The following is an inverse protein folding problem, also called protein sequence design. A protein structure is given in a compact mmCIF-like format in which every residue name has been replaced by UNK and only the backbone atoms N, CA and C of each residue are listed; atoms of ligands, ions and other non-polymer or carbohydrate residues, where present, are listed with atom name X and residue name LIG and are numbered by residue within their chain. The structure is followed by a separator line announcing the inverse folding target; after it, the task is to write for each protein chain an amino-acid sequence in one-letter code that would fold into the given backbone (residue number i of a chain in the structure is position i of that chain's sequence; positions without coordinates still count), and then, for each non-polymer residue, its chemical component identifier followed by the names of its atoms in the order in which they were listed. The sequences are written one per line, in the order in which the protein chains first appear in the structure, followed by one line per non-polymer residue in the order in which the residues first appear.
data_IF_101601848493
#
_entry.id   IF_101601848493
#
_cell.length_a   1.000
_cell.length_b   1.000
_cell.length_c   1.000
_cell.angle_alpha   90.00
_cell.angle_beta   90.00
_cell.angle_gamma   90.00
#
_symmetry.space_group_name_H-M   'P 1'
#
loop_
_entity.id
_entity.type
_entity.pdbx_description
1 polymer ?
#
# COMPACT_ATOMS: atom_id res chain seq x y z
N UNK A 1 -21.43 -27.11 25.96
CA UNK A 1 -22.04 -27.70 23.85
C UNK A 1 -23.23 -26.47 24.09
N UNK A 2 -22.03 -25.43 23.12
CA UNK A 2 -23.14 -23.98 23.02
C UNK A 2 -22.26 -23.66 21.67
N UNK A 3 -22.50 -24.02 20.34
CA UNK A 3 -22.01 -23.40 19.78
C UNK A 3 -23.23 -21.97 19.01
N UNK A 4 -22.67 -20.81 18.88
CA UNK A 4 -23.44 -19.36 18.61
C UNK A 4 -22.89 -19.23 17.60
N UNK A 5 -22.51 -19.05 16.26
CA UNK A 5 -22.70 -18.77 14.75
C UNK A 5 -22.53 -17.14 14.79
N UNK A 6 -21.34 -16.62 14.83
CA UNK A 6 -20.71 -15.46 14.33
C UNK A 6 -20.73 -14.91 12.84
N UNK A 7 -22.01 -14.50 12.25
CA UNK A 7 -22.11 -14.41 10.88
C UNK A 7 -21.14 -13.44 10.46
N UNK A 8 -20.49 -13.45 9.00
CA UNK A 8 -20.57 -12.39 8.48
C UNK A 8 -20.86 -11.16 8.51
N UNK A 9 -19.59 -10.26 8.96
CA UNK A 9 -20.15 -9.08 8.54
C UNK A 9 -18.77 -8.22 7.89
N UNK A 10 -19.06 -8.09 7.02
CA UNK A 10 -18.56 -7.51 5.83
C UNK A 10 -18.71 -5.82 5.66
N UNK A 11 -18.28 -5.06 7.08
CA UNK A 11 -18.46 -3.74 7.11
C UNK A 11 -17.10 -3.17 6.02
N UNK A 12 -18.19 -2.42 5.15
CA UNK A 12 -17.72 -1.48 4.01
C UNK A 12 -17.37 -0.40 5.05
N UNK A 13 -16.44 0.05 5.62
CA UNK A 13 -16.18 1.14 6.36
C UNK A 13 -15.99 2.34 5.14
N UNK A 14 -16.74 3.14 4.76
CA UNK A 14 -16.85 3.91 3.49
C UNK A 14 -16.22 5.67 4.54
N UNK A 15 -16.41 5.55 5.60
CA UNK A 15 -16.51 6.87 6.82
C UNK A 15 -16.16 6.32 8.02
N UNK A 16 -14.60 6.77 8.38
CA UNK A 16 -14.10 6.25 9.62
C UNK A 16 -14.31 6.91 10.71
N UNK A 17 -15.67 6.30 11.89
CA UNK A 17 -15.42 6.80 13.36
C UNK A 17 -15.68 5.52 14.11
N UNK A 18 -14.30 5.48 14.23
CA UNK A 18 -13.99 5.01 15.63
C UNK A 18 -14.20 5.87 16.91
N UNK A 19 -15.41 5.45 17.16
CA UNK A 19 -15.69 5.61 18.75
C UNK A 19 -15.53 4.65 19.26
N UNK A 20 -14.45 4.33 20.28
CA UNK A 20 -14.32 3.63 21.56
C UNK A 20 -13.44 4.19 22.77
N UNK A 21 -14.14 4.95 23.53
CA UNK A 21 -13.50 5.98 24.71
C UNK A 21 -12.46 5.03 25.69
N UNK A 22 -12.88 3.63 25.33
CA UNK A 22 -12.53 2.57 26.43
C UNK A 22 -10.76 2.63 26.26
N UNK A 23 -10.82 2.67 24.51
CA UNK A 23 -9.45 2.32 24.40
C UNK A 23 -8.17 3.14 24.55
N UNK A 24 -8.87 4.42 24.41
CA UNK A 24 -8.04 5.94 24.69
C UNK A 24 -8.08 6.36 26.18
N UNK A 25 -8.80 5.76 26.83
CA UNK A 25 -8.31 5.80 28.45
C UNK A 25 -6.83 4.74 28.82
N UNK A 26 -7.14 4.14 28.16
CA UNK A 26 -6.10 2.93 28.44
C UNK A 26 -4.84 3.14 27.42
N UNK A 27 -4.62 4.27 26.32
CA UNK A 27 -3.68 4.46 26.00
C UNK A 27 -3.05 5.70 26.65
N UNK A 28 -3.84 6.74 27.50
CA UNK A 28 -3.59 8.52 27.86
C UNK A 28 -3.11 7.43 29.55
N UNK A 29 -3.62 6.46 30.00
CA UNK A 29 -2.69 6.20 31.06
C UNK A 29 -0.82 5.30 31.04
N UNK A 30 -1.03 5.11 29.58
CA UNK A 30 0.64 4.88 28.97
C UNK A 30 1.36 5.76 28.61
N UNK A 31 0.85 6.97 27.78
CA UNK A 31 1.10 8.13 27.18
C UNK A 31 1.88 9.00 28.46
N UNK A 32 1.36 9.22 29.97
CA UNK A 32 1.46 9.54 30.80
C UNK A 32 3.01 10.03 31.67
N UNK A 33 3.84 8.85 31.03
CA UNK A 33 5.38 7.97 31.51
C UNK A 33 6.47 8.74 30.96
N UNK A 34 5.93 9.22 29.56
CA UNK A 34 7.12 9.78 28.59
C UNK A 34 7.16 10.65 27.92
N UNK A 35 7.43 11.65 28.56
CA UNK A 35 7.89 13.12 27.66
C UNK A 35 8.52 13.10 26.14
N UNK A 36 8.09 13.98 25.77
CA UNK A 36 9.16 15.08 24.83
C UNK A 36 8.98 14.29 22.84
N UNK A 37 8.31 13.29 22.74
CA UNK A 37 7.76 12.43 21.44
C UNK A 37 6.95 13.18 21.02
N UNK A 38 6.03 13.66 21.64
CA UNK A 38 4.78 13.46 21.15
C UNK A 38 4.29 14.29 19.94
N UNK A 39 5.08 14.75 18.94
CA UNK A 39 4.52 16.06 18.17
C UNK A 39 4.38 15.32 16.58
N UNK A 40 4.44 14.08 16.44
CA UNK A 40 4.61 13.80 15.35
C UNK A 40 3.49 12.23 14.84
N UNK A 41 2.43 12.22 15.83
CA UNK A 41 1.56 11.18 15.64
C UNK A 41 -0.09 12.09 15.19
N UNK A 42 -0.01 13.47 14.37
CA UNK A 42 -1.22 14.08 14.51
C UNK A 42 -2.10 12.60 13.60
N UNK A 43 -3.16 12.36 14.02
CA UNK A 43 -4.02 11.64 14.48
C UNK A 43 -4.29 11.65 12.26
N UNK A 44 -4.16 10.66 11.59
CA UNK A 44 -4.52 11.15 10.07
C UNK A 44 -5.58 11.15 10.05
N UNK A 45 -6.34 12.60 9.29
CA UNK A 45 -7.39 12.39 9.23
C UNK A 45 -8.48 11.00 7.86
N UNK A 46 -9.18 10.69 8.30
CA UNK A 46 -9.75 9.88 7.09
C UNK A 46 -9.89 10.41 6.19
N UNK A 47 -9.89 11.55 5.86
CA UNK A 47 -10.06 11.89 4.60
C UNK A 47 -8.67 12.36 3.68
N UNK A 48 -7.87 12.71 4.36
CA UNK A 48 -6.14 12.77 3.48
C UNK A 48 -5.85 11.54 2.56
N UNK A 49 -5.81 9.95 2.85
CA UNK A 49 -5.50 8.82 2.20
C UNK A 49 -6.77 9.05 0.80
N UNK A 50 -8.28 9.22 0.97
CA UNK A 50 -8.84 9.31 0.13
C UNK A 50 -8.88 10.42 -1.01
N UNK A 51 -8.74 11.55 -0.47
CA UNK A 51 -8.06 12.90 -1.69
C UNK A 51 -6.82 12.30 -1.67
N UNK A 52 -5.60 11.72 -1.43
CA UNK A 52 -4.42 11.35 -1.97
C UNK A 52 -4.59 10.27 -3.27
N UNK A 53 -5.33 9.13 -2.89
CA UNK A 53 -5.76 8.23 -3.58
C UNK A 53 -6.35 8.86 -4.87
N UNK A 54 -7.45 9.90 -4.85
CA UNK A 54 -8.03 10.08 -5.43
C UNK A 54 -7.41 10.73 -6.70
N UNK A 55 -6.36 11.79 -6.00
CA UNK A 55 -5.63 12.34 -6.93
C UNK A 55 -4.63 11.74 -7.60
N UNK A 56 -4.21 10.74 -7.01
CA UNK A 56 -3.08 9.78 -7.36
C UNK A 56 -3.58 8.48 -8.43
N UNK A 57 -5.15 8.34 -8.18
CA UNK A 57 -5.65 7.29 -9.25
C UNK A 57 -5.82 8.01 -10.79
N UNK A 58 -6.82 9.48 -10.65
CA UNK A 58 -7.16 10.35 -11.62
C UNK A 58 -5.95 11.22 -12.82
N UNK A 59 -4.71 10.65 -12.45
CA UNK A 59 -3.57 10.80 -13.25
C UNK A 59 -2.88 11.92 -12.82
N UNK A 60 -2.41 12.70 -12.41
CA UNK A 60 -1.42 13.08 -11.45
C UNK A 60 -0.03 11.77 -11.09
N UNK A 61 0.90 11.71 -12.73
CA UNK A 61 1.92 10.97 -12.41
C UNK A 61 2.34 10.63 -14.06
N UNK A 62 3.58 10.05 -13.96
CA UNK A 62 4.35 10.13 -15.34
C UNK A 62 3.08 9.02 -16.16
N UNK A 63 2.82 7.89 -15.13
CA UNK A 63 1.85 7.00 -16.53
C UNK A 63 0.52 8.08 -17.17
N UNK A 64 0.30 8.62 -16.53
CA UNK A 64 -0.96 9.55 -16.93
C UNK A 64 -0.33 10.76 -18.33
N UNK A 65 1.34 10.99 -18.33
CA UNK A 65 1.32 11.47 -20.13
C UNK A 65 0.93 10.56 -20.88
N UNK A 66 1.30 9.31 -21.02
CA UNK A 66 0.77 8.05 -22.16
C UNK A 66 -0.75 8.25 -22.55
N UNK A 67 -1.61 8.76 -20.66
CA UNK A 67 -2.88 8.78 -21.52
C UNK A 67 -3.10 10.13 -22.08
N UNK A 68 -2.48 11.44 -21.76
CA UNK A 68 -3.15 12.23 -22.33
C UNK A 68 -2.55 12.91 -23.74
N UNK A 69 -1.17 12.26 -24.13
CA UNK A 69 -0.08 12.77 -25.28
C UNK A 69 -0.49 11.61 -26.19
N UNK A 70 -0.79 10.23 -25.90
CA UNK A 70 -1.20 9.32 -26.60
C UNK A 70 -2.40 8.45 -26.94
N UNK A 71 -3.20 8.33 -25.96
CA UNK A 71 -4.16 7.78 -25.98
C UNK A 71 -5.30 8.28 -25.84
N UNK A 72 -5.31 9.76 -25.40
CA UNK A 72 -7.03 10.72 -25.69
C UNK A 72 -6.79 11.36 -27.06
N UNK A 73 -5.38 11.54 -27.62
CA UNK A 73 -5.47 11.74 -29.17
C UNK A 73 -5.66 10.29 -30.06
N UNK A 74 -5.48 9.71 -30.08
CA UNK A 74 -6.03 8.69 -30.53
C UNK A 74 -7.70 7.79 -30.11
N UNK A 75 -8.55 8.85 -29.58
CA UNK A 75 -9.72 8.69 -29.69
C UNK A 75 -10.46 9.36 -31.02
N UNK A 76 -11.95 8.38 -31.59
CA UNK A 76 -11.99 9.50 -32.86
C UNK A 76 -12.44 10.66 -32.20
N UNK A 77 -12.87 11.14 -31.39
CA UNK A 77 -12.97 12.67 -31.58
C UNK A 77 -12.66 12.95 -29.82
N UNK A 78 -12.64 14.70 -29.82
CA UNK A 78 -12.53 15.03 -28.92
C UNK A 78 -13.15 14.79 -27.40
N UNK A 79 -14.67 14.43 -27.56
CA UNK A 79 -15.60 14.03 -26.96
C UNK A 79 -15.67 12.80 -26.21
N UNK A 80 -14.57 11.71 -27.19
CA UNK A 80 -13.90 10.91 -26.07
C UNK A 80 -12.92 10.75 -25.46
N UNK A 81 -11.87 11.96 -25.29
CA UNK A 81 -10.41 12.01 -25.49
C UNK A 81 -10.73 12.50 -23.20
N UNK A 82 -11.74 12.03 -22.40
CA UNK A 82 -11.82 11.62 -21.63
C UNK A 82 -11.86 10.16 -20.91
N UNK A 83 -11.96 9.31 -21.95
CA UNK A 83 -12.26 8.50 -21.54
C UNK A 83 -11.52 7.43 -21.29
N UNK A 84 -10.54 7.46 -21.48
CA UNK A 84 -8.94 6.68 -21.17
C UNK A 84 -8.68 7.00 -19.79
N UNK A 85 -8.57 8.50 -19.16
CA UNK A 85 -8.62 8.85 -18.55
C UNK A 85 -9.46 8.30 -17.09
N UNK A 86 -11.04 8.37 -17.58
CA UNK A 86 -12.19 8.04 -15.80
C UNK A 86 -11.50 6.40 -16.04
N UNK A 87 -11.61 5.47 -17.34
CA UNK A 87 -11.09 4.16 -17.23
C UNK A 87 -10.05 4.06 -16.47
N UNK A 88 -8.65 4.57 -16.43
CA UNK A 88 -7.72 3.95 -15.60
C UNK A 88 -8.05 4.96 -14.03
N UNK A 89 -8.58 5.95 -14.34
CA UNK A 89 -8.96 5.76 -12.62
C UNK A 89 -9.95 4.82 -11.99
N UNK A 90 -11.05 4.27 -12.92
CA UNK A 90 -11.84 3.82 -11.98
C UNK A 90 -10.98 2.36 -11.93
N UNK A 91 -9.93 1.89 -12.60
CA UNK A 91 -9.38 0.24 -12.94
C UNK A 91 -8.29 0.76 -11.26
N UNK A 92 -7.57 2.22 -11.20
CA UNK A 92 -6.84 1.92 -10.00
C UNK A 92 -7.79 2.48 -8.76
N UNK A 93 -8.58 2.76 -8.75
CA UNK A 93 -9.83 3.04 -7.50
C UNK A 93 -10.14 1.25 -7.34
N UNK A 94 -10.66 0.50 -8.30
CA UNK A 94 -10.45 -1.26 -8.08
C UNK A 94 -9.62 -2.11 -7.62
N UNK A 95 -8.48 -1.43 -8.02
CA UNK A 95 -7.24 -2.29 -7.35
C UNK A 95 -6.66 -1.83 -6.53
N UNK A 96 -6.61 -0.63 -5.75
CA UNK A 96 -6.77 0.13 -4.30
C UNK A 96 -8.04 -0.70 -3.17
N UNK A 97 -9.13 -0.53 -3.54
CA UNK A 97 -9.73 -1.15 -2.86
C UNK A 97 -9.43 -3.08 -2.82
N UNK A 98 -9.61 -3.24 -3.67
CA UNK A 98 -8.84 -5.26 -3.55
C UNK A 98 -7.62 -5.27 -2.56
N UNK A 99 -6.54 -4.41 -3.00
CA UNK A 99 -5.47 -4.55 -2.38
C UNK A 99 -5.74 -3.86 -0.86
N UNK A 100 -6.44 -3.22 -0.55
CA UNK A 100 -6.94 -2.61 0.94
C UNK A 100 -7.14 -3.41 1.70
N UNK A 101 -8.40 -4.00 0.74
CA UNK A 101 -9.18 -5.10 1.60
C UNK A 101 -8.19 -6.44 2.37
N UNK A 102 -7.34 -7.02 0.75
CA UNK A 102 -6.45 -7.90 1.21
C UNK A 102 -5.27 -7.34 2.50
N UNK A 103 -5.09 -6.45 2.69
CA UNK A 103 -3.79 -5.57 3.57
C UNK A 103 -4.93 -5.71 5.17
N UNK A 104 -6.39 -4.97 5.01
CA UNK A 104 -6.85 -5.10 6.08
C UNK A 104 -7.00 -6.41 6.58
N UNK A 105 -7.71 -7.49 5.34
CA UNK A 105 -7.83 -8.66 6.09
C UNK A 105 -6.67 -9.78 6.71
N UNK A 106 -5.40 -9.40 6.06
CA UNK A 106 -4.09 -10.11 6.33
C UNK A 106 -4.15 -9.55 8.10
N UNK A 107 -3.90 -7.87 8.25
CA UNK A 107 -4.00 -7.16 9.26
C UNK A 107 -4.68 -7.65 10.74
N UNK A 108 -6.01 -8.30 10.11
CA UNK A 108 -7.19 -8.50 10.94
C UNK A 108 -6.53 -10.13 11.43
N UNK A 109 -6.10 -10.86 10.83
CA UNK A 109 -5.70 -12.47 11.21
C UNK A 109 -4.64 -12.43 11.67
N UNK A 110 -3.62 -11.20 11.33
CA UNK A 110 -2.24 -11.89 11.89
C UNK A 110 -2.12 -10.85 13.47
N UNK A 111 -3.03 -10.46 14.07
CA UNK A 111 -3.25 -9.72 15.45
C UNK A 111 -2.23 -8.52 15.09
N UNK A 112 -2.00 -8.30 14.49
CA UNK A 112 -0.64 -6.79 14.65
C UNK A 112 -2.00 -5.69 15.28
N UNK A 113 -0.57 -5.05 15.89
CA UNK A 113 -1.05 -3.94 16.63
C UNK A 113 -1.39 -2.66 15.59
N UNK A 114 -1.53 -1.58 15.60
CA UNK A 114 -2.12 -0.36 14.69
C UNK A 114 -0.67 0.25 14.04
N UNK A 115 0.24 0.70 15.18
CA UNK A 115 1.57 0.89 14.74
C UNK A 115 2.37 -0.11 14.18
N UNK A 116 2.62 -1.47 14.64
CA UNK A 116 3.23 -2.24 13.63
C UNK A 116 2.52 -2.61 12.12
N UNK A 117 0.86 -2.61 11.36
CA UNK A 117 0.52 -2.08 10.63
C UNK A 117 1.14 -0.44 9.90
N UNK A 118 1.25 0.10 10.64
CA UNK A 118 1.77 1.44 9.86
C UNK A 118 3.20 1.85 9.58
N UNK A 119 4.14 0.36 10.79
CA UNK A 119 5.46 0.69 10.35
C UNK A 119 5.51 -0.49 8.89
N UNK A 120 5.08 -1.36 8.84
CA UNK A 120 4.99 -2.60 7.87
C UNK A 120 4.79 -1.80 6.61
N UNK A 121 3.58 -0.98 6.68
CA UNK A 121 3.04 -0.30 5.40
C UNK A 121 3.94 1.16 4.41
N UNK A 122 4.46 1.76 5.89
CA UNK A 122 5.80 3.05 5.61
C UNK A 122 6.58 2.20 4.84
N UNK A 123 7.42 1.06 5.28
CA UNK A 123 8.50 0.51 4.88
C UNK A 123 8.47 -0.13 3.77
N UNK A 124 7.13 -1.02 3.40
CA UNK A 124 6.86 -1.38 2.14
C UNK A 124 6.60 -0.52 1.12
N UNK A 125 5.87 0.72 1.35
CA UNK A 125 5.55 2.23 0.75
C UNK A 125 7.42 2.50 0.11
N UNK A 126 8.12 3.09 1.43
CA UNK A 126 9.45 4.17 0.84
C UNK A 126 10.24 2.62 0.12
N UNK A 127 10.68 1.72 0.25
CA UNK A 127 11.07 0.86 -0.48
C UNK A 127 10.77 0.47 -1.86
N UNK A 128 9.54 0.34 -1.75
CA UNK A 128 8.86 0.28 -3.44
C UNK A 128 9.23 1.32 -4.07
N UNK A 129 8.94 2.77 -3.71
CA UNK A 129 9.03 3.74 -4.22
C UNK A 129 10.47 4.03 -4.56
N UNK A 130 11.63 3.70 -3.51
CA UNK A 130 13.01 3.98 -3.81
C UNK A 130 13.58 3.19 -5.22
N UNK A 131 13.34 1.91 -4.86
CA UNK A 131 14.10 0.74 -5.77
C UNK A 131 13.20 0.66 -6.89
N UNK A 132 11.73 0.98 -7.04
CA UNK A 132 10.71 1.49 -7.98
C UNK A 132 11.47 2.21 -8.76
N UNK A 133 11.13 3.84 -7.97
CA UNK A 133 12.00 5.10 -9.14
C UNK A 133 13.15 4.81 -9.47
N UNK A 134 14.29 3.83 -9.18
CA UNK A 134 16.01 3.99 -9.22
C UNK A 134 14.99 2.66 -10.37
N UNK A 135 14.68 1.75 -10.75
CA UNK A 135 14.59 0.80 -11.42
C UNK A 135 14.34 1.71 -12.82
N UNK A 136 12.96 2.63 -12.62
CA UNK A 136 12.51 3.20 -13.41
C UNK A 136 13.39 3.99 -14.30
N UNK A 137 14.24 5.04 -13.30
CA UNK A 137 15.39 5.64 -13.78
C UNK A 137 16.33 5.18 -14.81
N UNK A 138 16.90 4.20 -13.78
CA UNK A 138 17.79 3.48 -15.00
C UNK A 138 17.34 2.81 -16.00
N UNK A 139 16.42 2.48 -16.02
CA UNK A 139 16.08 1.86 -17.37
C UNK A 139 15.45 2.66 -18.06
N UNK A 140 14.73 3.69 -17.72
CA UNK A 140 14.70 5.07 -19.27
C UNK A 140 15.80 5.51 -19.72
N UNK A 141 16.88 5.62 -19.10
CA UNK A 141 17.92 6.53 -19.08
C UNK A 141 19.02 5.64 -20.04
N UNK A 142 18.99 3.72 -19.78
CA UNK A 142 19.40 2.52 -20.73
C UNK A 142 18.22 2.80 -22.06
N UNK A 143 17.15 2.84 -21.89
CA UNK A 143 16.45 3.24 -23.24
C UNK A 143 16.82 3.98 -23.94
N UNK A 144 17.00 5.21 -23.59
CA UNK A 144 17.55 6.65 -24.21
C UNK A 144 18.95 5.94 -25.22
N UNK A 145 19.88 5.10 -24.57
CA UNK A 145 21.18 4.91 -25.28
C UNK A 145 20.96 3.39 -25.87
N UNK A 146 20.33 2.75 -25.79
CA UNK A 146 19.94 1.66 -26.47
C UNK A 146 18.98 1.13 -26.79
N UNK A 147 18.48 1.21 -28.29
CA UNK A 147 17.06 1.16 -28.79
C UNK A 147 16.70 -0.36 -28.55
N UNK A 148 17.55 -1.17 -28.81
CA UNK A 148 17.20 -2.92 -28.26
C UNK A 148 16.01 -2.83 -26.96
N UNK A 149 16.26 -1.91 -26.07
CA UNK A 149 15.73 -2.21 -24.47
C UNK A 149 14.31 -1.58 -25.09
N UNK A 150 14.08 -0.66 -26.46
CA UNK A 150 12.31 0.18 -26.09
C UNK A 150 11.12 -1.08 -27.23
N UNK A 151 12.34 -2.39 -27.83
CA UNK A 151 11.38 -3.00 -28.66
C UNK A 151 11.43 -4.64 -27.83
N UNK A 152 11.99 -4.64 -26.25
CA UNK A 152 12.00 -5.73 -25.93
C UNK A 152 9.99 -5.66 -24.88
N UNK A 153 10.05 -6.86 -25.44
CA UNK A 153 8.53 -7.34 -24.66
C UNK A 153 8.01 -8.40 -24.71
N UNK A 154 6.68 -9.25 -24.28
CA UNK A 154 6.58 -10.13 -24.02
C UNK A 154 4.78 -10.04 -25.27
N UNK A 155 5.21 -10.84 -25.99
CA UNK A 155 3.68 -10.87 -27.33
C UNK A 155 2.73 -11.95 -26.15
N UNK A 156 1.71 -11.19 -26.08
CA UNK A 156 0.46 -11.97 -25.29
C UNK A 156 -0.70 -12.40 -26.77
N UNK A 157 -0.41 -12.02 -27.25
CA UNK A 157 -1.99 -12.58 -28.46
C UNK A 157 -3.10 -11.79 -28.26
N UNK A 158 -3.12 -10.65 -27.69
CA UNK A 158 -4.12 -9.57 -27.31
C UNK A 158 -4.66 -8.90 -28.51
N UNK A 159 -5.25 -8.96 -29.36
CA UNK A 159 -5.24 -7.45 -30.73
C UNK A 159 -5.63 -5.97 -29.78
N UNK A 160 -4.94 -5.99 -29.00
CA UNK A 160 -5.38 -4.07 -28.30
C UNK A 160 -4.07 -3.70 -28.17
N UNK A 161 -3.68 -2.75 -28.89
CA UNK A 161 -2.30 -1.89 -28.66
C UNK A 161 -1.49 -1.97 -27.34
N UNK A 162 -0.85 -2.05 -27.24
CA UNK A 162 0.03 -1.75 -25.48
C UNK A 162 -0.18 -3.14 -24.69
N UNK A 163 -1.26 -4.04 -24.82
CA UNK A 163 -1.64 -4.94 -24.60
C UNK A 163 -0.95 -6.56 -25.07
N UNK A 164 -0.90 -6.08 -26.27
CA UNK A 164 -0.28 -7.28 -27.28
C UNK A 164 1.02 -7.39 -26.80
N UNK A 165 2.12 -6.43 -26.50
CA UNK A 165 3.35 -6.59 -26.55
C UNK A 165 3.21 -5.95 -24.78
N UNK A 166 3.66 -6.81 -23.46
CA UNK A 166 3.93 -6.45 -22.90
C UNK A 166 5.72 -5.48 -22.64
N UNK A 167 5.70 -4.40 -22.48
CA UNK A 167 7.02 -3.67 -22.74
C UNK A 167 7.75 -4.17 -21.30
N UNK A 168 8.54 -3.46 -21.60
CA UNK A 168 9.76 -2.79 -20.02
C UNK A 168 9.19 -2.13 -18.93
N UNK A 169 8.72 -1.25 -19.38
CA UNK A 169 7.79 -0.80 -18.20
C UNK A 169 6.83 -1.23 -17.65
N UNK A 170 5.61 -2.14 -18.14
CA UNK A 170 5.18 -3.26 -17.70
C UNK A 170 6.03 -4.21 -16.59
N UNK A 171 6.46 -4.62 -17.07
CA UNK A 171 7.12 -5.84 -16.46
C UNK A 171 8.16 -5.09 -14.69
N UNK A 172 8.50 -3.91 -15.32
CA UNK A 172 9.47 -3.17 -14.37
C UNK A 172 8.29 -2.71 -13.21
N UNK A 173 6.92 -2.56 -13.46
CA UNK A 173 6.11 -2.25 -12.46
C UNK A 173 5.61 -3.74 -11.87
N UNK A 174 5.81 -4.38 -12.13
CA UNK A 174 5.28 -5.80 -11.95
C UNK A 174 6.31 -7.02 -11.13
N UNK A 175 7.38 -6.52 -11.44
CA UNK A 175 8.58 -7.06 -11.23
C UNK A 175 8.93 -6.25 -9.86
N UNK A 176 8.95 -4.69 -9.82
CA UNK A 176 9.05 -4.08 -8.39
C UNK A 176 7.84 -4.11 -7.51
N UNK A 177 6.57 -4.35 -7.60
CA UNK A 177 5.39 -4.37 -6.69
C UNK A 177 5.98 -5.78 -6.07
N UNK A 178 5.80 -6.93 -6.78
CA UNK A 178 5.82 -8.35 -6.49
C UNK A 178 7.25 -8.82 -6.03
N UNK A 179 8.19 -8.25 -6.44
CA UNK A 179 9.70 -8.56 -5.97
C UNK A 179 9.36 -7.60 -4.50
N UNK A 180 10.17 -6.71 -4.77
CA UNK A 180 10.75 -5.53 -3.55
C UNK A 180 9.48 -5.06 -2.91
N UNK A 181 7.89 -5.00 -3.71
CA UNK A 181 6.66 -4.35 -2.55
C UNK A 181 6.47 -5.59 -1.60
N UNK A 182 5.85 -6.93 -2.39
CA UNK A 182 5.56 -8.24 -1.41
C UNK A 182 7.09 -8.53 -0.49
N UNK A 183 7.66 -8.75 -1.20
CA UNK A 183 8.95 -9.43 0.14
C UNK A 183 9.30 -8.61 1.08
N UNK A 184 9.28 -7.46 0.85
CA UNK A 184 9.25 -6.67 2.11
C UNK A 184 8.01 -6.51 2.99
N UNK A 185 6.98 -6.20 2.45
CA UNK A 185 5.61 -6.32 3.27
C UNK A 185 5.81 -7.84 4.54
N UNK A 186 6.09 -9.13 3.44
CA UNK A 186 5.98 -10.21 3.48
C UNK A 186 7.09 -10.84 5.26
N UNK A 187 8.49 -9.97 4.76
CA UNK A 187 9.72 -9.99 5.93
C UNK A 187 9.60 -9.06 7.18
N UNK A 188 9.50 -7.64 6.72
CA UNK A 188 8.74 -6.59 7.73
C UNK A 188 7.41 -7.29 8.89
N UNK A 189 6.56 -8.00 8.01
CA UNK A 189 5.50 -8.46 8.89
C UNK A 189 5.87 -9.58 9.82
N UNK A 190 6.67 -10.94 9.37
CA UNK A 190 7.38 -11.55 9.87
C UNK A 190 8.32 -11.62 10.92
N UNK A 191 9.14 -10.33 10.76
CA UNK A 191 10.26 -9.42 11.99
C UNK A 191 9.05 -8.86 13.11
N UNK A 192 8.07 -7.96 12.53
CA UNK A 192 7.10 -7.77 13.93
C UNK A 192 6.44 -8.82 14.61
N UNK A 193 6.17 -9.83 13.74
CA UNK A 193 5.15 -11.19 15.32
C UNK A 193 6.65 -11.88 15.77
N UNK A 194 7.53 -11.99 15.55
CA UNK A 194 9.05 -12.28 16.22
C UNK A 194 9.32 -11.41 17.17
N UNK A 195 9.14 -10.21 17.41
CA UNK A 195 8.95 -9.59 18.33
C UNK A 195 8.25 -9.30 19.30
N UNK A 196 6.77 -9.44 18.91
CA UNK A 196 5.80 -9.60 20.09
C UNK A 196 5.53 -10.93 20.34
N UNK A 197 6.77 -12.49 19.86
CA UNK A 197 6.06 -13.27 20.68
C UNK A 197 7.44 -12.95 21.56
N UNK A 198 8.35 -12.56 21.20
CA UNK A 198 9.29 -12.68 22.32
C UNK A 198 9.43 -11.78 23.20
N UNK A 199 8.44 -10.04 22.87
CA UNK A 199 8.23 -9.67 24.07
C UNK A 199 7.12 -10.17 25.45
N UNK A 200 6.35 -11.14 24.77
CA UNK A 200 5.35 -11.68 25.30
C UNK A 200 5.73 -12.94 26.47
N UNK A 201 7.20 -13.64 25.88
CA UNK A 201 8.32 -14.66 26.41
C UNK A 201 9.01 -14.24 27.31
N UNK A 202 9.26 -12.78 27.56
CA UNK A 202 10.20 -12.50 28.61
C UNK A 202 9.64 -12.75 29.78
N UNK A 203 10.27 -12.89 30.91
CA UNK A 203 9.82 -13.60 31.98
C UNK A 203 9.68 -11.62 32.33
N UNK A 204 8.56 -12.25 33.55
CA UNK A 204 8.75 -11.13 34.59
C UNK A 204 9.86 -10.98 35.69
N UNK A 205 10.44 -10.16 35.46
CA UNK A 205 11.67 -9.85 36.14
C UNK A 205 10.48 -9.43 37.40
N UNK A 206 10.38 -10.15 38.71
CA UNK A 206 9.30 -9.87 39.82
C UNK A 206 10.32 -8.68 40.32
N UNK A 207 9.84 -7.33 40.80
CA UNK A 207 10.41 -6.42 41.43
C UNK A 207 10.89 -6.90 42.83
N UNK A 208 12.03 -6.78 42.89
CA UNK A 208 13.09 -7.58 43.93
C UNK A 208 12.47 -7.98 45.38
N UNK A 209 12.40 -9.13 45.91
CA UNK A 209 12.27 -9.33 47.20
C UNK A 209 13.75 -8.75 47.44
N UNK A 210 13.58 -7.30 48.57
CA UNK A 210 14.68 -7.17 49.73
C UNK A 210 16.11 -7.87 49.79
N UNK A 211 16.69 -6.87 50.51
CA UNK A 211 17.77 -6.58 50.92
C UNK A 211 17.99 -6.17 52.37
N UNK A 212 17.04 -6.74 53.12
CA UNK A 212 16.57 -6.62 55.25
C UNK A 212 18.59 -6.27 55.23
#
# INVERSE_FOLDING_TARGET
MLMARQRHAVHLHLFGQCAEPALMQAADASLRGHGTRDARARKLAGWMPAVHGFVAGWGFGAFALILYTTLAPAMPSAWWGWLPGALFGLGTALVQVLAGALFGRIAARRSLPPEAIRAVALTTATRTLIWGGLAYASAGALGLLLPRLREFGIVTGLHVHNLDHLGVPFMLAVGVVLGVGLTTLITETRRWQKRLRSATAAPVMAPGATKE
#
